data_IF_215650411901
#
_entry.id   IF_215650411901
#
_cell.length_a   1.000
_cell.length_b   1.000
_cell.length_c   1.000
_cell.angle_alpha   90.00
_cell.angle_beta   90.00
_cell.angle_gamma   90.00
#
_symmetry.space_group_name_H-M   'P 1'
#
loop_
_entity.id
_entity.type
_entity.pdbx_description
1 polymer ?
#
# COMPACT_ATOMS: atom_id res chain seq x y z
N UNK A 1 9.33 10.06 -8.06
CA UNK A 1 8.48 9.68 -7.22
C UNK A 1 7.88 8.41 -7.81
N UNK A 2 7.39 7.31 -6.96
CA UNK A 2 6.47 6.40 -7.76
C UNK A 2 5.12 6.22 -7.15
N UNK A 3 4.15 5.98 -7.88
CA UNK A 3 2.75 6.38 -7.77
C UNK A 3 2.08 4.67 -7.68
N UNK A 4 1.59 4.44 -6.30
CA UNK A 4 0.46 3.38 -6.44
C UNK A 4 -0.72 3.82 -6.32
N UNK A 5 -1.55 3.10 -7.47
CA UNK A 5 -2.95 3.37 -7.16
C UNK A 5 -3.81 2.19 -6.57
N UNK A 6 -4.39 2.44 -5.31
CA UNK A 6 -4.99 1.18 -4.64
C UNK A 6 -6.61 1.01 -4.80
N UNK A 7 -6.95 -0.01 -5.53
CA UNK A 7 -8.45 -0.44 -4.89
C UNK A 7 -8.67 -1.78 -3.48
N UNK A 8 -9.61 -1.17 -2.59
CA UNK A 8 -9.42 -2.16 -1.28
C UNK A 8 -10.61 -2.14 -1.21
N UNK A 9 -10.62 -3.22 -1.32
CA UNK A 9 -12.38 -4.11 -0.85
C UNK A 9 -12.58 -4.41 0.99
N UNK A 10 -13.23 -4.29 1.32
CA UNK A 10 -13.36 -4.76 2.43
C UNK A 10 -14.70 -5.43 2.83
N UNK A 11 -14.23 -6.78 2.59
CA UNK A 11 -14.54 -8.44 3.07
C UNK A 11 -15.46 -8.74 4.15
N UNK A 12 -15.42 -7.79 5.23
CA UNK A 12 -15.99 -8.44 6.22
C UNK A 12 -17.35 -7.23 6.72
N UNK A 13 -17.74 -7.40 7.62
CA UNK A 13 -19.27 -6.72 8.05
C UNK A 13 -18.60 -5.43 8.77
N UNK A 14 -17.50 -5.30 9.42
CA UNK A 14 -17.44 -4.31 10.49
C UNK A 14 -16.35 -3.38 10.16
N UNK A 15 -16.39 -2.30 10.17
CA UNK A 15 -15.06 -1.03 9.92
C UNK A 15 -13.47 -1.81 10.03
N UNK A 16 -12.91 -1.37 8.63
CA UNK A 16 -11.62 -1.38 8.97
C UNK A 16 -10.82 -0.62 8.73
N UNK A 17 -9.85 -0.09 9.32
CA UNK A 17 -8.60 1.27 9.13
C UNK A 17 -7.70 0.92 7.90
N UNK A 18 -7.51 1.53 6.91
CA UNK A 18 -6.38 1.73 5.90
C UNK A 18 -5.62 2.84 6.20
N UNK A 19 -4.52 2.61 5.55
CA UNK A 19 -3.48 4.14 5.73
C UNK A 19 -2.43 3.69 4.50
N UNK A 20 -1.76 4.88 4.24
CA UNK A 20 -0.54 4.74 3.02
C UNK A 20 0.79 3.78 3.84
N UNK A 21 0.98 4.35 5.01
CA UNK A 21 1.64 3.78 5.93
C UNK A 21 1.56 2.28 6.01
N UNK A 22 0.33 1.43 5.69
CA UNK A 22 0.28 0.35 6.01
C UNK A 22 0.87 -0.71 4.39
N UNK A 23 1.68 0.06 3.72
CA UNK A 23 2.28 -0.53 2.67
C UNK A 23 3.90 -0.01 2.37
N UNK A 24 4.46 -0.99 1.75
CA UNK A 24 6.33 -0.98 1.96
C UNK A 24 6.25 -1.33 0.09
N UNK A 25 7.53 -1.11 -0.12
CA UNK A 25 7.67 -1.78 -1.74
C UNK A 25 9.21 -2.46 -1.18
N UNK A 26 9.53 -3.42 -1.96
CA UNK A 26 11.01 -3.84 -2.20
C UNK A 26 11.67 -3.49 -3.41
N UNK A 27 12.69 -2.50 -3.32
CA UNK A 27 13.54 -2.18 -4.87
C UNK A 27 14.02 -3.15 -4.81
N UNK A 28 14.94 -3.08 -6.60
CA UNK A 28 15.33 -3.59 -7.26
C UNK A 28 17.44 -3.51 -6.60
N UNK A 29 16.88 -2.98 -5.57
CA UNK A 29 18.72 -3.10 -4.71
C UNK A 29 18.34 -4.37 -3.37
N UNK A 30 17.12 -4.72 -3.24
CA UNK A 30 16.52 -5.33 -2.10
C UNK A 30 16.39 -4.75 -0.91
N UNK A 31 16.50 -3.24 -0.82
CA UNK A 31 15.72 -2.51 0.37
C UNK A 31 14.46 -2.03 0.31
N UNK A 32 13.96 -2.34 1.55
CA UNK A 32 12.34 -2.00 2.30
C UNK A 32 12.35 -0.54 1.95
N UNK A 33 11.12 0.41 0.98
CA UNK A 33 10.56 1.96 1.47
C UNK A 33 9.53 1.75 1.75
N UNK A 34 9.07 2.61 3.02
CA UNK A 34 8.08 2.74 3.72
C UNK A 34 6.84 3.79 2.58
N UNK A 35 6.07 4.25 2.97
CA UNK A 35 4.71 5.25 2.52
C UNK A 35 5.90 6.57 2.48
N UNK A 36 6.16 7.64 1.37
CA UNK A 36 6.53 9.04 1.23
C UNK A 36 5.07 9.91 1.69
N UNK A 37 4.79 10.47 2.81
CA UNK A 37 3.55 10.94 3.08
C UNK A 37 3.71 12.50 1.98
N UNK A 38 2.23 12.55 1.31
CA UNK A 38 1.66 13.33 0.60
C UNK A 38 0.43 13.77 0.85
N UNK A 39 0.08 15.18 0.88
CA UNK A 39 -1.20 15.39 1.02
C UNK A 39 -2.35 14.75 0.62
N UNK A 40 -3.40 14.35 1.04
CA UNK A 40 -4.47 13.13 0.21
C UNK A 40 -3.96 12.32 -0.37
N UNK A 41 -2.49 11.32 0.37
CA UNK A 41 -2.67 10.17 -0.10
C UNK A 41 -4.12 9.12 0.59
N UNK A 42 -3.32 7.91 0.52
CA UNK A 42 -4.88 6.98 0.98
C UNK A 42 -4.82 6.99 2.89
N UNK A 43 -5.91 7.27 3.45
CA UNK A 43 -6.14 7.21 4.76
C UNK A 43 -7.33 7.45 4.84
N UNK A 44 -8.07 6.08 5.01
CA UNK A 44 -9.73 5.97 5.80
C UNK A 44 -10.33 5.21 6.20
N UNK A 45 -11.06 5.13 6.79
CA UNK A 45 -11.94 3.58 7.12
C UNK A 45 -13.03 3.22 5.56
N UNK A 46 -12.74 1.84 5.93
CA UNK A 46 -13.92 1.01 4.95
C UNK A 46 -15.00 0.32 5.92
N UNK A 47 -16.06 0.96 5.44
CA UNK A 47 -17.21 0.45 6.54
C UNK A 47 -17.27 -1.10 5.70
N UNK A 48 -18.23 -1.98 6.42
CA UNK A 48 -18.34 -3.48 6.12
C UNK A 48 -18.72 -3.50 4.16
N UNK A 49 -18.13 -4.33 3.31
CA UNK A 49 -18.88 -4.39 2.21
C UNK A 49 -18.48 -3.90 1.08
N UNK A 50 -17.76 -2.42 1.24
CA UNK A 50 -17.45 -1.33 0.48
C UNK A 50 -16.21 -1.33 0.16
N UNK A 51 -15.70 -1.32 -1.14
CA UNK A 51 -14.72 -0.59 -1.87
C UNK A 51 -14.21 1.15 -1.52
N UNK A 52 -13.26 0.79 -2.19
CA UNK A 52 -12.53 2.76 -1.82
C UNK A 52 -11.58 2.14 -2.87
N UNK A 53 -10.92 3.66 -3.34
CA UNK A 53 -9.95 3.85 -4.07
C UNK A 53 -8.44 5.24 -3.46
N UNK A 54 -7.80 4.96 -3.34
CA UNK A 54 -6.75 5.92 -2.91
C UNK A 54 -5.64 5.63 -3.62
N UNK A 55 -4.47 6.39 -3.04
CA UNK A 55 -2.81 6.48 -3.52
C UNK A 55 -2.06 6.29 -2.75
N UNK A 56 -1.38 5.89 -2.76
CA UNK A 56 0.37 5.73 -2.38
C UNK A 56 1.51 5.68 -2.95
N UNK A 57 1.90 6.66 -2.04
CA UNK A 57 3.42 7.24 -2.94
C UNK A 57 4.84 6.57 -2.11
N UNK A 58 5.92 6.65 -3.13
CA UNK A 58 7.38 6.08 -2.33
C UNK A 58 8.43 6.90 -3.05
N UNK A 59 9.68 7.69 -2.51
CA UNK A 59 10.45 7.89 -2.51
C UNK A 59 11.58 7.19 -3.04
N UNK A 60 11.20 6.22 -4.22
CA UNK A 60 12.60 5.77 -4.53
C UNK A 60 13.50 6.09 -5.73
N UNK A 61 14.91 5.96 -5.59
CA UNK A 61 15.70 6.47 -6.19
C UNK A 61 15.26 6.27 -8.07
N UNK A 62 15.66 6.93 -8.80
CA UNK A 62 15.72 7.29 -10.10
C UNK A 62 16.18 5.48 -11.13
N UNK A 63 17.36 5.34 -10.65
CA UNK A 63 18.05 3.67 -11.57
C UNK A 63 17.67 2.66 -10.71
N UNK A 64 16.28 2.90 -10.07
CA UNK A 64 15.82 1.30 -9.11
C UNK A 64 14.38 1.23 -9.54
N UNK A 65 14.09 0.29 -9.69
CA UNK A 65 12.85 -0.51 -10.05
C UNK A 65 11.95 -1.05 -8.84
N UNK A 66 10.64 -1.19 -8.88
CA UNK A 66 10.04 -1.82 -7.34
C UNK A 66 9.88 -3.62 -8.18
N UNK A 67 9.95 -4.14 -7.33
CA UNK A 67 9.78 -5.25 -7.23
C UNK A 67 8.87 -5.96 -6.79
N UNK A 68 8.68 -5.99 -5.30
CA UNK A 68 7.50 -6.29 -4.90
C UNK A 68 6.80 -4.82 -3.96
N UNK A 69 5.41 -5.16 -4.14
CA UNK A 69 4.66 -4.36 -2.99
C UNK A 69 3.86 -5.02 -2.30
N UNK A 70 4.15 -4.45 -0.37
CA UNK A 70 3.63 -5.64 0.58
C UNK A 70 2.77 -4.51 1.33
N UNK A 71 1.71 -5.49 1.79
CA UNK A 71 0.52 -4.65 2.70
C UNK A 71 0.42 -5.74 4.26
N UNK A 72 0.99 -4.65 4.72
CA UNK A 72 0.58 -5.11 6.44
C UNK A 72 -0.79 -4.69 7.18
N UNK A 73 -1.66 -5.58 6.81
CA UNK A 73 -3.04 -5.95 7.97
C UNK A 73 -2.47 -6.07 9.10
N UNK A 74 -2.47 -5.12 9.67
CA UNK A 74 -2.56 -4.60 11.00
C UNK A 74 -3.64 -5.16 12.12
N UNK A 75 -4.41 -5.28 11.49
CA UNK A 75 -5.62 -5.77 12.30
C UNK A 75 -5.35 -7.42 12.66
N UNK A 76 -5.29 -8.26 11.64
CA UNK A 76 -5.44 -9.57 11.40
C UNK A 76 -3.83 -10.04 11.77
N UNK A 77 -2.59 -9.27 12.11
CA UNK A 77 -0.88 -9.30 12.00
C UNK A 77 -0.52 -10.32 11.18
N UNK A 78 -1.26 -9.83 9.78
CA UNK A 78 -1.01 -10.55 8.58
C UNK A 78 -0.09 -9.99 7.82
N UNK A 79 0.78 -10.28 6.59
CA UNK A 79 0.68 -9.58 5.40
C UNK A 79 0.18 -10.23 4.60
N UNK A 80 0.35 -9.53 3.26
CA UNK A 80 0.37 -9.64 1.69
C UNK A 80 1.32 -9.00 0.54
N UNK A 81 1.90 -9.70 -0.61
CA UNK A 81 2.61 -9.59 -0.89
C UNK A 81 2.33 -9.42 -2.60
N UNK A 82 2.96 -8.59 -3.06
CA UNK A 82 2.67 -8.57 -5.06
C UNK A 82 4.09 -8.32 -5.48
N UNK A 83 4.41 -9.41 -6.57
CA UNK A 83 5.37 -9.31 -7.61
C UNK A 83 4.89 -8.36 -8.57
N UNK A 84 5.89 -7.50 -8.71
CA UNK A 84 5.94 -6.82 -9.92
C UNK A 84 6.51 -7.04 -11.30
N UNK A 85 5.49 -7.57 -12.22
CA UNK A 85 6.10 -8.04 -13.39
C UNK A 85 5.99 -6.74 -14.02
N UNK A 86 7.33 -6.70 -15.10
CA UNK A 86 8.10 -6.35 -15.86
C UNK A 86 7.51 -5.61 -17.26
#
# INVERSE_FOLDING_TARGET
MVKLEVTAKNTTEYIIPIAASTFRVLDSSGKYHTNYAVEGELGQLIPGSKEIKGTVYFAIPKERVIEKVIYDDQVRSAFYEWKVEK
#
